data_IF_189977536568
#
_entry.id   IF_189977536568
#
_cell.length_a   1.000
_cell.length_b   1.000
_cell.length_c   1.000
_cell.angle_alpha   90.00
_cell.angle_beta   90.00
_cell.angle_gamma   90.00
#
_symmetry.space_group_name_H-M   'P 1'
#
loop_
_entity.id
_entity.type
_entity.pdbx_description
1 polymer ?
#
# COMPACT_ATOMS: atom_id res chain seq x y z
N UNK A 1 8.97 6.47 58.54
CA UNK A 1 10.17 7.14 58.33
C UNK A 1 9.97 8.32 57.68
N UNK A 2 10.39 9.31 58.71
CA UNK A 2 10.33 10.98 58.54
C UNK A 2 11.37 11.07 57.18
N UNK A 3 10.49 11.77 56.70
CA UNK A 3 11.25 12.83 55.77
C UNK A 3 11.32 14.42 55.47
N UNK A 4 12.41 14.63 56.90
CA UNK A 4 13.12 15.92 56.84
C UNK A 4 12.82 16.48 55.81
N UNK A 5 12.31 17.51 55.19
CA UNK A 5 12.46 18.39 54.36
C UNK A 5 13.36 19.76 54.99
N UNK A 6 14.79 19.78 54.82
CA UNK A 6 15.65 20.36 55.24
C UNK A 6 15.57 21.61 54.91
N UNK A 7 14.81 22.69 55.13
CA UNK A 7 14.62 24.37 54.35
C UNK A 7 15.88 24.83 54.96
N UNK A 8 17.23 24.56 55.15
CA UNK A 8 18.49 25.38 55.34
C UNK A 8 19.56 25.42 54.11
N UNK A 9 18.68 25.61 52.97
CA UNK A 9 20.11 25.47 51.42
C UNK A 9 19.66 26.42 51.13
N UNK A 10 18.75 27.54 51.22
CA UNK A 10 18.21 28.52 50.49
C UNK A 10 19.29 30.23 50.79
N UNK A 11 20.81 29.97 50.24
CA UNK A 11 21.74 30.54 51.14
C UNK A 11 21.13 31.91 50.27
N UNK A 12 21.35 32.99 51.57
CA UNK A 12 21.38 34.51 51.19
C UNK A 12 22.34 34.89 49.99
N UNK A 13 22.10 35.26 49.03
CA UNK A 13 22.92 36.43 48.52
C UNK A 13 21.80 37.37 47.35
N UNK A 14 22.18 38.80 47.93
CA UNK A 14 21.94 40.18 47.07
C UNK A 14 21.11 40.22 47.14
N UNK A 15 20.30 41.58 48.17
CA UNK A 15 20.30 42.70 47.97
C UNK A 15 20.06 43.50 46.79
N UNK A 16 19.29 43.30 46.06
CA UNK A 16 19.04 44.30 44.96
C UNK A 16 18.07 44.88 44.80
N UNK A 17 17.68 45.74 45.72
CA UNK A 17 16.52 46.59 45.42
C UNK A 17 16.35 47.18 43.90
N UNK A 18 15.84 47.16 43.07
CA UNK A 18 15.50 47.91 42.00
C UNK A 18 13.80 48.59 42.09
N UNK A 19 13.53 49.52 42.28
CA UNK A 19 12.05 49.97 42.24
C UNK A 19 12.10 49.97 40.71
N UNK A 20 10.61 49.12 40.25
CA UNK A 20 10.50 49.91 39.35
C UNK A 20 10.17 49.71 38.12
N UNK A 21 9.20 48.82 37.04
CA UNK A 21 8.51 49.13 36.21
C UNK A 21 7.09 48.31 36.38
N UNK A 22 5.78 49.07 37.04
CA UNK A 22 4.62 48.13 35.99
C UNK A 22 4.68 48.30 34.88
N UNK A 23 4.35 47.07 34.81
CA UNK A 23 3.78 46.74 33.19
C UNK A 23 3.50 45.57 32.95
N UNK A 24 2.23 45.12 32.75
CA UNK A 24 1.46 43.85 32.17
C UNK A 24 1.89 42.74 32.79
N UNK A 25 1.63 42.13 33.66
CA UNK A 25 1.44 40.70 34.26
C UNK A 25 -0.16 40.75 34.25
N UNK A 26 -0.91 40.48 33.07
CA UNK A 26 -2.11 40.30 33.63
C UNK A 26 -2.14 39.08 33.92
N UNK A 27 -3.27 39.36 35.02
CA UNK A 27 -3.17 38.28 36.17
C UNK A 27 -3.48 37.20 36.10
N UNK A 28 -3.04 35.65 35.78
CA UNK A 28 -2.91 34.80 35.51
C UNK A 28 -3.52 34.44 37.43
N UNK A 29 -4.42 34.82 37.62
CA UNK A 29 -5.13 34.00 39.05
C UNK A 29 -4.19 33.46 39.70
N UNK A 30 -3.04 34.71 40.72
CA UNK A 30 -1.78 34.15 41.22
C UNK A 30 -2.19 34.90 42.87
N UNK A 31 -3.20 35.84 42.97
CA UNK A 31 -3.84 36.90 44.09
C UNK A 31 -4.63 35.69 45.22
N UNK A 32 -4.29 34.79 45.08
CA UNK A 32 -4.56 34.00 46.17
C UNK A 32 -3.98 34.16 47.81
N UNK A 33 -5.01 35.31 48.54
CA UNK A 33 -5.00 35.04 49.67
C UNK A 33 -4.68 34.02 50.39
N UNK A 34 -5.04 32.52 49.91
CA UNK A 34 -5.23 31.40 50.19
C UNK A 34 -4.36 30.55 49.89
N UNK A 35 -3.07 31.15 49.55
CA UNK A 35 -1.84 30.23 49.29
C UNK A 35 -1.24 30.16 50.27
N UNK A 36 -0.74 28.53 50.55
CA UNK A 36 0.14 28.18 51.45
C UNK A 36 1.78 28.39 51.63
N UNK A 37 2.11 28.75 52.90
CA UNK A 37 3.35 29.39 53.35
C UNK A 37 4.77 28.51 52.25
N UNK A 38 4.45 27.42 52.55
CA UNK A 38 5.53 26.71 51.38
C UNK A 38 5.11 26.64 49.89
N UNK A 39 4.16 26.92 49.46
CA UNK A 39 4.03 27.64 48.21
C UNK A 39 4.91 28.87 47.52
N UNK A 40 4.64 29.93 48.76
CA UNK A 40 5.20 31.26 48.77
C UNK A 40 6.45 31.12 48.68
N UNK A 41 7.15 30.25 49.92
CA UNK A 41 8.53 30.06 49.98
C UNK A 41 9.41 28.94 48.55
N UNK A 42 8.75 28.15 48.27
CA UNK A 42 9.06 27.65 47.15
C UNK A 42 9.20 28.69 45.44
N UNK A 43 8.17 29.72 45.37
CA UNK A 43 8.67 30.73 44.15
C UNK A 43 9.74 31.68 44.65
N UNK A 44 10.48 31.49 45.80
CA UNK A 44 11.89 32.29 46.37
C UNK A 44 13.12 31.52 45.98
N UNK A 45 12.35 29.90 45.83
CA UNK A 45 14.06 29.02 45.59
C UNK A 45 14.07 28.82 43.84
N UNK A 46 15.04 28.79 43.42
CA UNK A 46 15.89 28.54 41.84
C UNK A 46 15.54 26.97 41.89
N UNK A 47 14.84 26.05 42.05
CA UNK A 47 15.04 25.03 41.89
C UNK A 47 13.71 24.34 41.02
N UNK A 48 13.55 23.03 40.37
CA UNK A 48 12.74 22.20 39.76
C UNK A 48 11.61 21.44 41.00
N UNK A 49 12.87 21.18 42.51
CA UNK A 49 11.57 20.56 43.45
C UNK A 49 10.78 21.39 43.80
N UNK A 50 10.95 23.54 43.58
CA UNK A 50 9.98 24.19 44.38
C UNK A 50 9.17 24.21 42.93
N UNK A 51 9.22 24.63 41.62
CA UNK A 51 8.29 23.82 40.54
C UNK A 51 7.15 23.09 40.99
N UNK A 52 7.50 21.39 41.34
CA UNK A 52 6.86 21.04 41.80
C UNK A 52 5.83 21.06 43.03
N UNK A 53 6.18 21.62 44.06
CA UNK A 53 5.37 22.27 44.97
C UNK A 53 4.64 23.11 44.40
N UNK A 54 4.61 24.20 44.09
CA UNK A 54 4.15 25.06 43.03
C UNK A 54 2.82 24.55 41.95
N UNK A 55 3.02 23.48 41.24
CA UNK A 55 2.13 22.54 40.49
C UNK A 55 1.53 22.09 40.95
N UNK A 56 1.43 21.24 41.98
CA UNK A 56 1.12 20.53 42.54
C UNK A 56 -0.20 21.16 43.57
N UNK A 57 0.38 22.50 44.20
CA UNK A 57 -1.10 23.49 44.71
C UNK A 57 -2.27 23.76 43.57
N UNK A 58 -1.81 24.47 42.49
CA UNK A 58 -2.01 24.60 41.69
C UNK A 58 -3.35 23.69 41.04
N UNK A 59 -2.58 22.27 40.68
CA UNK A 59 -3.51 21.15 40.16
C UNK A 59 -4.82 20.79 41.40
N UNK A 60 -4.25 21.07 42.84
CA UNK A 60 -5.17 20.68 44.25
C UNK A 60 -6.32 22.08 43.95
N UNK A 61 -5.93 23.25 43.35
CA UNK A 61 -7.01 24.30 43.00
C UNK A 61 -7.57 24.07 41.54
N UNK A 62 -7.43 23.12 40.92
CA UNK A 62 -8.78 23.02 39.65
C UNK A 62 -8.15 23.61 38.98
N UNK A 63 -6.97 24.33 38.73
CA UNK A 63 -6.42 24.96 37.48
C UNK A 63 -5.85 23.91 36.42
N UNK A 64 -6.59 24.21 35.36
CA UNK A 64 -6.09 23.94 33.96
C UNK A 64 -4.87 23.40 33.72
N UNK A 65 -4.23 22.46 33.14
CA UNK A 65 -2.99 21.87 32.52
C UNK A 65 -2.42 23.00 31.46
N UNK A 66 -3.57 24.14 30.94
CA UNK A 66 -2.81 25.48 29.91
C UNK A 66 -2.24 26.50 30.99
N UNK A 67 -2.94 26.46 32.06
CA UNK A 67 -2.96 27.33 33.50
C UNK A 67 -1.94 26.99 34.19
N UNK A 68 -1.01 25.86 34.57
CA UNK A 68 -0.50 25.56 35.07
C UNK A 68 1.04 25.42 34.41
N UNK A 69 0.67 24.82 33.06
CA UNK A 69 2.13 25.45 32.29
C UNK A 69 2.24 26.42 32.36
N UNK A 70 1.14 27.81 32.01
CA UNK A 70 1.54 29.17 32.04
C UNK A 70 2.55 29.67 33.11
N UNK A 71 2.02 29.15 34.31
CA UNK A 71 3.10 28.84 35.56
C UNK A 71 4.38 28.53 35.46
N UNK A 72 4.68 27.46 35.01
CA UNK A 72 5.89 26.70 34.79
C UNK A 72 6.68 27.79 34.09
N UNK A 73 6.23 27.85 33.02
CA UNK A 73 6.75 28.40 31.67
C UNK A 73 7.60 30.48 32.44
N UNK A 74 6.15 31.01 33.31
CA UNK A 74 7.09 32.01 34.27
C UNK A 74 7.57 31.72 35.15
N UNK A 75 7.90 30.47 35.73
CA UNK A 75 9.08 30.56 36.82
C UNK A 75 10.10 29.86 36.30
N UNK A 76 10.37 29.04 35.40
CA UNK A 76 11.69 29.41 34.47
C UNK A 76 12.12 30.14 33.84
N UNK A 77 11.42 31.05 33.24
CA UNK A 77 11.44 32.29 33.08
C UNK A 77 12.26 32.87 34.18
N UNK A 78 11.90 33.32 35.13
CA UNK A 78 12.04 34.49 36.28
C UNK A 78 13.20 33.75 36.73
N UNK A 79 13.52 32.20 37.18
CA UNK A 79 14.62 31.72 37.95
C UNK A 79 15.93 31.43 36.97
N UNK A 80 15.43 31.64 35.60
CA UNK A 80 16.72 31.31 34.62
C UNK A 80 17.04 30.00 34.63
N UNK A 81 16.07 28.98 34.87
CA UNK A 81 16.07 27.81 34.66
C UNK A 81 16.09 26.97 33.34
N UNK A 82 17.07 26.20 33.40
CA UNK A 82 16.44 25.17 32.03
C UNK A 82 16.64 24.08 32.57
N UNK A 83 15.16 23.46 31.86
CA UNK A 83 14.10 22.11 32.52
C UNK A 83 14.06 21.44 30.87
N UNK A 84 14.71 20.43 30.66
CA UNK A 84 14.53 19.42 29.89
C UNK A 84 12.73 18.93 29.28
N UNK A 85 12.12 18.77 28.17
CA UNK A 85 10.89 18.90 28.02
C UNK A 85 10.56 18.04 28.62
N UNK A 86 10.48 16.70 28.62
CA UNK A 86 10.35 15.76 29.30
C UNK A 86 10.19 16.00 31.08
N UNK A 87 10.74 16.78 31.43
CA UNK A 87 10.89 16.97 33.36
C UNK A 87 10.18 17.62 33.02
N UNK A 88 9.54 18.62 32.31
CA UNK A 88 8.67 19.76 32.53
C UNK A 88 7.45 19.05 32.36
N UNK A 89 7.38 18.27 32.22
CA UNK A 89 5.97 16.74 31.53
C UNK A 89 6.10 16.24 32.67
N UNK A 90 6.69 15.59 33.33
CA UNK A 90 6.98 14.74 34.52
C UNK A 90 6.51 15.50 35.74
N UNK A 91 6.48 16.94 35.36
CA UNK A 91 5.76 17.42 36.66
C UNK A 91 4.89 18.39 36.44
N UNK A 92 4.10 18.21 35.68
CA UNK A 92 2.58 18.50 35.31
C UNK A 92 1.58 17.55 35.11
N UNK A 93 2.12 16.23 35.52
CA UNK A 93 1.42 15.13 35.33
C UNK A 93 0.60 14.37 34.50
N UNK A 94 0.81 15.12 32.86
CA UNK A 94 0.02 14.70 32.02
C UNK A 94 0.08 13.20 30.79
N UNK A 95 -0.78 12.66 31.21
CA UNK A 95 -0.38 10.94 31.31
C UNK A 95 -0.23 10.65 29.43
N UNK A 96 -1.01 11.53 28.23
CA UNK A 96 -0.36 11.21 27.02
C UNK A 96 -0.11 12.58 26.12
N UNK A 97 0.56 12.26 24.76
CA UNK A 97 1.01 13.24 24.14
C UNK A 97 -0.41 13.51 22.80
N UNK A 98 -0.26 14.54 22.41
CA UNK A 98 -0.78 15.14 20.96
C UNK A 98 -0.39 16.10 21.01
N UNK A 99 0.36 16.06 19.25
CA UNK A 99 1.13 16.80 18.50
C UNK A 99 0.46 18.89 19.01
N UNK A 100 -0.72 18.74 19.30
CA UNK A 100 -1.49 19.70 19.34
C UNK A 100 -0.98 19.89 20.89
N UNK A 101 -0.48 19.63 21.66
CA UNK A 101 -0.34 19.84 23.09
C UNK A 101 1.05 20.22 22.87
N UNK A 102 2.10 19.83 22.59
CA UNK A 102 3.67 20.22 22.59
C UNK A 102 3.75 21.63 21.83
N UNK A 103 2.79 21.36 20.82
CA UNK A 103 2.91 22.90 19.78
C UNK A 103 2.45 24.28 20.81
N UNK A 104 0.95 23.47 21.53
CA UNK A 104 0.69 25.01 22.56
C UNK A 104 1.83 24.90 23.44
N UNK A 105 2.57 24.18 24.09
CA UNK A 105 4.43 24.29 24.68
C UNK A 105 4.75 25.02 24.34
N UNK A 106 5.24 25.38 23.15
CA UNK A 106 6.49 25.84 21.92
C UNK A 106 7.33 25.26 22.22
N UNK A 107 7.23 24.31 22.28
CA UNK A 107 8.88 23.20 22.04
C UNK A 107 8.55 22.92 20.90
N UNK A 108 8.19 22.83 19.02
CA UNK A 108 7.99 22.45 18.23
C UNK A 108 7.22 23.84 17.56
N UNK A 109 7.72 23.72 16.45
CA UNK A 109 7.34 24.88 15.36
C UNK A 109 5.95 24.22 14.74
N UNK A 110 4.96 24.52 14.41
CA UNK A 110 3.86 23.62 13.28
C UNK A 110 4.32 23.22 11.98
N UNK A 111 5.61 23.19 11.53
CA UNK A 111 6.22 22.89 10.68
C UNK A 111 6.76 21.50 10.85
N UNK A 112 6.70 21.14 12.35
CA UNK A 112 8.06 20.07 13.10
C UNK A 112 6.93 19.05 13.56
N UNK A 113 5.53 19.24 13.76
CA UNK A 113 4.74 18.45 13.91
C UNK A 113 4.10 17.23 12.81
N UNK A 114 3.88 16.41 12.91
CA UNK A 114 3.53 15.29 12.32
C UNK A 114 2.40 15.80 11.43
N UNK A 115 1.06 16.20 12.59
CA UNK A 115 -0.06 17.06 11.91
C UNK A 115 0.04 18.21 10.80
N UNK A 116 1.17 18.63 10.76
CA UNK A 116 1.54 19.62 9.21
C UNK A 116 1.46 19.17 7.85
N UNK A 117 2.21 17.84 8.02
CA UNK A 117 2.07 17.23 6.93
C UNK A 117 0.54 16.94 6.21
N UNK A 118 0.71 17.50 5.10
CA UNK A 118 -0.26 17.46 4.05
C UNK A 118 -1.28 16.05 4.21
N UNK A 119 -2.37 15.95 4.41
CA UNK A 119 -2.70 14.73 4.77
C UNK A 119 -2.44 13.13 3.62
N UNK A 120 -2.53 13.58 2.59
CA UNK A 120 -1.54 12.93 1.36
C UNK A 120 -0.16 12.38 1.59
N UNK A 121 0.64 13.35 1.86
CA UNK A 121 2.29 12.87 2.72
C UNK A 121 2.37 11.76 4.02
N UNK A 122 0.85 11.58 4.52
CA UNK A 122 0.80 11.07 5.11
C UNK A 122 0.21 9.61 5.07
N UNK A 123 -0.44 9.37 4.08
CA UNK A 123 -0.81 8.46 3.86
C UNK A 123 0.22 7.99 2.11
N UNK A 124 1.08 8.52 2.46
CA UNK A 124 2.31 7.78 1.35
C UNK A 124 3.19 6.97 2.16
N UNK A 125 3.19 6.00 1.48
CA UNK A 125 4.12 4.55 2.86
C UNK A 125 5.39 4.36 1.97
N UNK A 126 6.30 4.91 2.74
CA UNK A 126 7.50 3.91 2.00
C UNK A 126 7.41 2.27 2.03
N UNK A 127 8.24 1.59 0.79
CA UNK A 127 8.23 1.04 0.17
C UNK A 127 7.51 -0.46 0.55
N UNK A 128 8.01 -1.14 1.54
CA UNK A 128 7.75 -2.82 2.03
C UNK A 128 6.17 -2.72 2.74
N UNK A 129 5.52 -1.32 2.33
CA UNK A 129 4.01 -1.50 3.14
C UNK A 129 2.92 -1.60 2.06
N UNK A 130 3.07 -1.88 0.84
CA UNK A 130 2.11 -1.71 -0.22
C UNK A 130 2.49 -3.29 -1.02
N UNK A 131 1.38 -4.07 -0.94
CA UNK A 131 1.32 -5.21 -1.64
C UNK A 131 0.06 -5.05 -3.16
N UNK A 132 0.29 -5.17 -4.52
CA UNK A 132 -0.34 -5.39 -5.48
C UNK A 132 -0.69 -7.16 -5.53
N UNK A 133 -1.75 -7.44 -4.99
CA UNK A 133 -2.54 -8.78 -5.93
C UNK A 133 -2.60 -8.65 -7.29
N UNK A 134 -2.05 -9.46 -8.16
CA UNK A 134 -1.55 -9.74 -9.51
C UNK A 134 -3.86 -9.93 -10.48
N UNK A 135 -3.70 -10.85 -8.98
CA UNK A 135 -4.75 -11.92 -9.72
C UNK A 135 -6.02 -11.02 -9.44
N UNK A 136 -6.07 -10.82 -7.93
CA UNK A 136 -7.51 -10.04 -7.66
C UNK A 136 -7.57 -8.45 -8.36
N UNK A 137 -6.29 -8.20 -8.31
CA UNK A 137 -6.63 -6.37 -8.69
C UNK A 137 -6.69 -5.73 -7.40
N UNK A 138 -6.32 -5.78 -6.50
CA UNK A 138 -6.54 -5.40 -5.31
C UNK A 138 -4.97 -5.08 -4.46
N UNK A 139 -4.88 -3.86 -3.52
CA UNK A 139 -3.87 -3.07 -3.08
C UNK A 139 -4.05 -3.84 -1.59
N UNK A 140 -3.36 -4.75 -0.98
CA UNK A 140 -3.05 -4.45 0.58
C UNK A 140 -2.17 -3.30 1.19
N UNK A 141 -2.43 -2.39 1.60
CA UNK A 141 -2.08 -1.41 1.94
C UNK A 141 -1.41 -1.26 3.65
N UNK A 142 -0.40 -1.11 4.24
CA UNK A 142 -0.29 -1.30 5.70
C UNK A 142 -0.33 0.37 6.11
N UNK A 143 -1.04 0.97 6.58
CA UNK A 143 -1.25 2.75 7.15
C UNK A 143 -1.32 2.28 8.26
N UNK A 144 -0.60 2.77 9.13
CA UNK A 144 -0.42 3.43 10.52
C UNK A 144 -0.49 2.24 11.45
N UNK A 145 0.16 1.55 10.96
CA UNK A 145 0.00 -0.19 11.88
C UNK A 145 -1.54 -1.19 11.54
N UNK A 146 -2.58 -0.74 10.81
CA UNK A 146 -3.66 -1.28 9.77
C UNK A 146 -3.42 -1.65 8.78
N UNK A 147 -4.25 -2.94 8.29
CA UNK A 147 -3.99 -3.52 7.02
C UNK A 147 -5.10 -3.00 6.14
N UNK A 148 -5.52 -2.47 5.22
CA UNK A 148 -6.49 -1.99 4.19
C UNK A 148 -6.20 -2.75 2.76
N UNK A 149 -7.23 -3.97 2.43
CA UNK A 149 -7.22 -4.79 1.27
C UNK A 149 -8.09 -3.74 0.44
N UNK A 150 -8.06 -3.21 -0.35
CA UNK A 150 -8.73 -2.33 -1.39
C UNK A 150 -9.10 -2.68 -3.19
N UNK A 151 -9.83 -3.00 -3.62
CA UNK A 151 -9.95 -3.32 -5.23
C UNK A 151 -9.06 -2.33 -6.19
N UNK A 152 -8.57 -2.05 -6.83
CA UNK A 152 -8.04 -0.95 -7.69
C UNK A 152 -8.96 -0.05 -7.93
N UNK A 153 -10.14 -0.66 -8.43
CA UNK A 153 -11.55 -0.61 -9.77
C UNK A 153 -12.14 0.71 -8.52
N UNK A 154 -12.06 0.62 -7.24
CA UNK A 154 -12.29 1.24 -6.40
C UNK A 154 -11.91 2.35 -6.35
N UNK A 155 -10.59 2.65 -6.14
CA UNK A 155 -9.64 3.62 -6.12
C UNK A 155 -9.79 4.22 -6.92
N UNK A 156 -9.48 3.92 -8.36
CA UNK A 156 -9.32 4.50 -9.92
C UNK A 156 -9.95 4.00 -11.25
N UNK A 157 -10.12 5.15 -11.79
CA UNK A 157 -11.05 4.24 -13.30
C UNK A 157 -10.04 5.15 -14.12
N UNK A 158 -10.29 4.60 -15.45
CA UNK A 158 -9.78 5.24 -16.47
C UNK A 158 -11.06 6.01 -16.98
N UNK A 159 -10.64 7.25 -17.33
CA UNK A 159 -11.83 8.58 -17.89
C UNK A 159 -11.16 8.90 -19.32
N UNK A 160 -12.24 9.56 -20.17
CA UNK A 160 -12.07 10.05 -21.28
C UNK A 160 -10.44 11.32 -20.70
N UNK A 161 -10.61 12.07 -20.19
CA UNK A 161 -9.60 12.83 -19.90
C UNK A 161 -8.52 12.65 -19.03
N UNK A 162 -7.75 11.50 -18.78
CA UNK A 162 -7.05 10.47 -18.09
C UNK A 162 -7.71 9.52 -16.95
N UNK A 163 -6.71 9.17 -15.56
CA UNK A 163 -7.08 8.82 -14.66
C UNK A 163 -7.90 9.10 -13.58
N UNK A 164 -8.83 8.75 -13.52
CA UNK A 164 -9.98 9.56 -12.21
C UNK A 164 -9.77 8.87 -11.02
N UNK A 165 -9.71 9.35 -9.80
CA UNK A 165 -9.50 8.85 -8.49
C UNK A 165 -10.89 9.14 -7.64
N UNK A 166 -11.27 8.19 -6.79
CA UNK A 166 -12.09 8.31 -5.94
C UNK A 166 -11.44 9.02 -4.35
N UNK A 167 -11.97 10.44 -4.64
CA UNK A 167 -11.22 11.45 -3.41
C UNK A 167 -12.07 10.82 -2.12
N UNK A 168 -13.08 10.41 -2.14
CA UNK A 168 -14.08 9.86 -0.80
C UNK A 168 -13.20 9.04 -0.17
N UNK A 169 -13.00 7.78 -1.12
CA UNK A 169 -12.19 6.55 -0.37
C UNK A 169 -11.10 7.18 0.19
N UNK A 170 -10.23 7.84 -0.43
CA UNK A 170 -9.05 8.82 0.79
C UNK A 170 -9.69 9.31 1.97
N UNK A 171 -10.15 10.36 1.63
CA UNK A 171 -10.86 10.74 3.05
C UNK A 171 -11.16 9.70 4.04
N UNK A 172 -11.58 8.76 3.96
CA UNK A 172 -12.34 7.48 4.38
C UNK A 172 -11.44 6.81 5.11
N UNK A 173 -10.24 6.47 4.58
CA UNK A 173 -9.10 5.52 5.00
C UNK A 173 -8.33 6.35 6.02
N UNK A 174 -7.56 7.62 5.46
CA UNK A 174 -7.05 8.77 6.55
C UNK A 174 -8.11 8.74 8.03
N UNK A 175 -9.27 8.88 7.84
CA UNK A 175 -10.55 8.73 9.04
C UNK A 175 -10.11 7.35 10.01
N UNK A 176 -10.14 6.39 9.02
CA UNK A 176 -10.21 5.00 9.61
C UNK A 176 -8.59 4.89 10.10
N UNK A 177 -7.55 5.25 9.80
CA UNK A 177 -6.02 5.39 9.99
C UNK A 177 -5.53 6.11 11.12
N UNK A 178 -5.85 6.62 11.26
CA UNK A 178 -5.36 7.99 12.20
C UNK A 178 -6.70 8.76 12.94
N UNK A 179 -7.57 8.45 13.22
CA UNK A 179 -9.14 8.65 13.96
C UNK A 179 -9.13 9.89 13.40
N UNK A 180 -9.08 11.09 13.03
CA UNK A 180 -8.93 12.23 12.46
C UNK A 180 -9.33 12.95 11.49
N UNK A 181 -10.29 13.75 11.22
CA UNK A 181 -10.84 13.94 9.38
C UNK A 181 -9.62 14.54 9.17
N UNK A 182 -9.05 14.27 7.41
CA UNK A 182 -8.21 14.94 6.78
C UNK A 182 -7.95 16.71 6.68
N UNK A 183 -7.60 17.30 7.42
CA UNK A 183 -7.29 18.91 6.39
C UNK A 183 -5.95 18.82 6.44
N UNK A 184 -6.21 20.25 5.31
CA UNK A 184 -7.47 20.16 4.19
C UNK A 184 -7.74 18.55 3.88
N UNK A 185 -9.02 18.33 3.43
CA UNK A 185 -9.76 17.70 2.96
C UNK A 185 -9.02 16.80 1.40
N UNK A 186 -8.77 16.05 1.16
CA UNK A 186 -8.27 15.68 -0.02
C UNK A 186 -9.21 15.81 -1.37
N UNK A 187 -8.44 16.43 -2.08
CA UNK A 187 -8.74 16.66 -3.70
C UNK A 187 -7.81 16.11 -4.09
N UNK A 188 -8.34 16.01 -5.71
CA UNK A 188 -8.18 15.20 -7.06
C UNK A 188 -6.46 14.80 -6.97
N UNK A 189 -6.26 15.59 -7.16
CA UNK A 189 -4.44 15.40 -7.82
C UNK A 189 -3.67 14.98 -6.23
N UNK A 190 -4.03 15.52 -4.90
CA UNK A 190 -3.28 14.70 -3.29
C UNK A 190 -4.05 13.71 -3.58
N UNK A 191 -5.62 12.98 -4.14
CA UNK A 191 -5.65 11.89 -4.23
C UNK A 191 -4.97 11.06 -4.96
N UNK A 192 -4.61 11.63 -6.03
CA UNK A 192 -3.67 10.81 -7.55
C UNK A 192 -2.37 11.04 -7.41
N UNK A 193 -1.72 11.68 -6.52
CA UNK A 193 -0.34 11.81 -5.63
C UNK A 193 0.01 10.30 -4.87
N UNK A 194 -0.89 9.98 -3.92
CA UNK A 194 -1.10 8.91 -3.04
C UNK A 194 -1.26 7.98 -3.98
N UNK A 195 -2.47 7.76 -4.61
CA UNK A 195 -2.60 6.25 -5.19
C UNK A 195 -1.40 6.23 -6.80
N UNK A 196 -0.95 6.95 -7.45
CA UNK A 196 0.43 6.85 -8.06
C UNK A 196 1.67 6.06 -7.16
N UNK A 197 2.02 7.19 -6.11
CA UNK A 197 2.80 6.37 -5.17
C UNK A 197 2.75 5.20 -4.66
N UNK A 198 1.24 4.83 -4.25
CA UNK A 198 1.37 3.30 -4.01
C UNK A 198 1.52 1.89 -5.30
N UNK A 199 1.03 2.71 -6.43
CA UNK A 199 1.43 1.79 -7.10
C UNK A 199 2.57 1.50 -7.92
N UNK A 200 3.44 2.81 -7.73
CA UNK A 200 4.89 2.67 -8.57
C UNK A 200 5.70 1.88 -6.97
N UNK A 201 5.28 1.97 -5.68
CA UNK A 201 6.04 1.25 -4.70
C UNK A 201 5.35 0.10 -4.14
N UNK A 202 4.61 -0.52 -5.22
CA UNK A 202 3.71 -1.68 -4.77
C UNK A 202 4.78 -2.81 -5.06
N UNK A 203 5.16 -3.89 -4.20
CA UNK A 203 5.58 -5.15 -4.35
C UNK A 203 4.48 -5.89 -4.90
N UNK A 204 4.49 -6.62 -6.16
CA UNK A 204 3.71 -7.58 -6.59
C UNK A 204 3.35 -8.54 -6.34
N UNK A 205 2.55 -9.07 -5.91
CA UNK A 205 2.25 -10.79 -5.21
C UNK A 205 1.85 -11.03 -6.12
N UNK A 206 2.25 -12.27 -6.68
CA UNK A 206 1.64 -13.20 -7.41
C UNK A 206 1.35 -14.47 -6.66
N UNK A 207 0.47 -14.58 -5.79
CA UNK A 207 -0.34 -15.36 -5.15
C UNK A 207 -0.25 -17.01 -5.61
N UNK A 208 0.55 -17.70 -4.88
CA UNK A 208 0.10 -19.59 -5.51
C UNK A 208 -1.58 -19.68 -5.21
N UNK A 209 -2.12 -19.60 -6.41
CA UNK A 209 -3.41 -19.73 -6.45
C UNK A 209 -3.93 -21.41 -6.57
N UNK A 210 -5.43 -21.61 -6.49
CA UNK A 210 -5.39 -23.16 -6.23
C UNK A 210 -4.80 -23.55 -7.52
N UNK A 211 -3.83 -24.38 -7.21
CA UNK A 211 -3.14 -24.52 -8.50
C UNK A 211 -3.35 -25.62 -9.70
N UNK A 212 -4.72 -26.36 -9.59
CA UNK A 212 -5.30 -27.53 -10.39
C UNK A 212 -6.33 -26.28 -11.02
N UNK A 213 -7.08 -25.95 -11.02
CA UNK A 213 -8.11 -25.15 -11.02
C UNK A 213 -7.91 -23.52 -12.45
N UNK A 214 -6.37 -23.06 -11.69
CA UNK A 214 -6.03 -21.60 -11.96
C UNK A 214 -4.97 -22.16 -13.16
N UNK A 215 -4.24 -23.34 -13.42
CA UNK A 215 -3.58 -23.74 -14.28
C UNK A 215 -4.84 -24.34 -15.59
N UNK A 216 -5.56 -24.76 -15.47
CA UNK A 216 -6.39 -24.95 -16.41
C UNK A 216 -7.19 -23.81 -16.96
N UNK A 217 -7.51 -23.02 -16.06
CA UNK A 217 -8.07 -21.53 -16.75
C UNK A 217 -7.21 -20.73 -17.55
N UNK A 218 -5.89 -20.55 -17.12
CA UNK A 218 -4.66 -20.21 -17.83
C UNK A 218 -4.34 -21.18 -19.29
N UNK A 219 -4.36 -22.32 -19.54
CA UNK A 219 -4.70 -23.31 -20.47
C UNK A 219 -5.71 -23.06 -21.62
N UNK A 220 -7.24 -22.80 -20.83
CA UNK A 220 -7.79 -22.20 -21.39
C UNK A 220 -7.86 -21.03 -22.52
N UNK A 221 -7.55 -19.99 -21.76
CA UNK A 221 -7.02 -19.09 -21.81
C UNK A 221 -5.76 -18.87 -23.37
N UNK A 222 -5.02 -19.76 -23.16
CA UNK A 222 -3.80 -19.64 -24.10
C UNK A 222 -4.38 -20.12 -24.96
N UNK A 223 -5.79 -21.40 -25.49
CA UNK A 223 -6.25 -21.94 -26.47
C UNK A 223 -7.02 -21.39 -26.98
N UNK A 224 -7.99 -20.13 -26.31
CA UNK A 224 -8.92 -19.33 -26.78
C UNK A 224 -8.62 -17.97 -27.23
N UNK A 225 -7.48 -17.67 -26.91
CA UNK A 225 -7.11 -15.74 -27.11
C UNK A 225 -6.45 -16.04 -28.34
N UNK A 226 -7.87 -15.21 -29.52
CA UNK A 226 -7.69 -15.25 -30.78
C UNK A 226 -6.31 -15.49 -31.42
N UNK A 227 -5.90 -16.92 -31.82
CA UNK A 227 -4.85 -17.32 -32.33
C UNK A 227 -5.14 -17.95 -33.53
N UNK A 228 -3.86 -17.76 -34.64
CA UNK A 228 -4.31 -19.03 -35.82
C UNK A 228 -4.36 -20.54 -35.74
N UNK A 229 -5.59 -21.21 -35.86
CA UNK A 229 -5.38 -22.68 -36.32
C UNK A 229 -5.05 -23.13 -37.33
N UNK A 230 -3.98 -23.79 -37.68
CA UNK A 230 -3.59 -24.41 -38.72
C UNK A 230 -4.26 -26.01 -38.99
N UNK A 231 -4.74 -26.72 -39.87
CA UNK A 231 -5.31 -28.27 -40.13
C UNK A 231 -3.95 -28.96 -40.30
N UNK A 232 -3.78 -29.96 -39.14
CA UNK A 232 -2.34 -30.88 -39.04
C UNK A 232 -1.95 -31.57 -40.29
N UNK A 233 -2.82 -31.77 -41.52
CA UNK A 233 -2.40 -32.08 -42.39
C UNK A 233 -1.62 -31.71 -43.81
N UNK A 234 -1.83 -30.25 -43.18
CA UNK A 234 -0.97 -28.70 -43.88
C UNK A 234 0.33 -29.08 -43.44
N UNK A 235 0.36 -29.00 -42.05
CA UNK A 235 2.00 -29.80 -41.95
C UNK A 235 2.74 -30.64 -42.02
N UNK A 236 1.85 -31.84 -42.09
CA UNK A 236 2.54 -33.14 -42.50
C UNK A 236 2.72 -33.31 -43.98
N UNK A 237 1.87 -32.52 -44.89
CA UNK A 237 2.44 -32.33 -45.91
C UNK A 237 3.41 -31.31 -46.26
N UNK A 238 3.74 -30.48 -45.74
CA UNK A 238 4.74 -29.31 -45.73
C UNK A 238 4.29 -28.14 -46.28
N UNK A 239 3.15 -27.62 -46.47
CA UNK A 239 2.09 -26.67 -47.23
C UNK A 239 2.06 -25.41 -46.35
N UNK A 240 2.19 -25.70 -45.14
CA UNK A 240 2.52 -25.11 -44.34
C UNK A 240 4.16 -24.88 -43.57
N UNK A 241 4.54 -23.52 -43.67
CA UNK A 241 6.38 -23.86 -42.52
C UNK A 241 6.02 -24.21 -41.50
N UNK A 242 7.00 -25.10 -41.43
CA UNK A 242 7.34 -25.37 -39.88
C UNK A 242 7.31 -25.15 -38.44
N UNK A 243 6.21 -23.95 -38.23
CA UNK A 243 6.47 -22.87 -37.35
C UNK A 243 5.96 -23.63 -36.03
N UNK A 244 6.40 -23.06 -35.13
CA UNK A 244 5.94 -23.17 -33.57
C UNK A 244 3.97 -22.41 -33.72
N UNK A 245 3.22 -23.06 -33.80
CA UNK A 245 2.10 -23.00 -33.81
C UNK A 245 0.84 -23.55 -33.06
N UNK A 246 -0.46 -23.97 -33.33
CA UNK A 246 -1.76 -24.44 -32.94
C UNK A 246 -2.08 -25.14 -34.14
N UNK A 247 -2.66 -26.09 -34.46
CA UNK A 247 -2.90 -27.28 -35.02
C UNK A 247 -4.61 -27.94 -34.56
N UNK A 248 -5.12 -28.21 -35.49
CA UNK A 248 -6.26 -28.89 -35.62
C UNK A 248 -6.04 -30.43 -36.38
N UNK A 249 -7.07 -31.65 -35.46
CA UNK A 249 -6.89 -32.86 -36.23
C UNK A 249 -8.12 -33.26 -35.96
N UNK A 250 -9.23 -33.08 -36.81
CA UNK A 250 -10.61 -33.51 -35.67
C UNK A 250 -10.90 -32.92 -34.66
N UNK A 251 -11.18 -33.96 -33.27
CA UNK A 251 -11.54 -33.15 -32.16
C UNK A 251 -10.37 -33.07 -31.58
N UNK A 252 -9.20 -32.99 -31.98
CA UNK A 252 -7.83 -32.52 -31.07
C UNK A 252 -7.28 -31.51 -31.67
N UNK A 253 -6.62 -30.32 -30.06
CA UNK A 253 -5.63 -29.41 -30.53
C UNK A 253 -4.44 -29.78 -30.22
N UNK A 254 -3.78 -29.73 -31.53
CA UNK A 254 -2.10 -29.51 -31.11
C UNK A 254 -1.69 -27.97 -30.98
N UNK A 255 -0.46 -28.30 -29.73
CA UNK A 255 0.05 -27.22 -29.59
C UNK A 255 1.69 -27.78 -29.56
N UNK A 256 2.64 -26.70 -30.60
CA UNK A 256 4.08 -27.21 -29.99
C UNK A 256 4.62 -26.69 -28.47
N UNK A 257 5.31 -27.74 -28.18
CA UNK A 257 5.40 -27.61 -26.79
C UNK A 257 6.40 -26.89 -26.41
N UNK A 258 6.83 -25.95 -26.62
CA UNK A 258 7.66 -25.09 -26.21
C UNK A 258 7.09 -23.89 -26.57
N UNK A 259 6.25 -23.68 -27.71
CA UNK A 259 5.49 -22.51 -27.70
C UNK A 259 4.40 -22.45 -26.34
N UNK A 260 4.01 -23.54 -26.45
CA UNK A 260 2.97 -23.65 -25.24
C UNK A 260 3.12 -23.54 -24.06
N UNK A 261 4.35 -23.56 -23.60
CA UNK A 261 5.44 -23.33 -22.19
C UNK A 261 5.30 -21.43 -23.00
N UNK A 262 6.33 -21.04 -23.46
CA UNK A 262 6.01 -19.85 -23.67
C UNK A 262 5.34 -18.91 -23.18
N UNK A 263 4.37 -19.68 -23.25
CA UNK A 263 2.54 -18.78 -23.48
C UNK A 263 2.12 -18.91 -22.19
N UNK A 264 2.08 -20.43 -21.65
CA UNK A 264 1.68 -20.42 -20.17
C UNK A 264 2.57 -19.39 -19.57
N UNK A 265 4.03 -19.11 -19.61
CA UNK A 265 4.69 -18.30 -19.11
C UNK A 265 4.47 -16.90 -19.07
N UNK A 266 3.75 -16.58 -20.29
CA UNK A 266 3.16 -15.40 -20.57
C UNK A 266 1.92 -15.03 -18.95
N UNK A 267 1.72 -15.83 -19.31
CA UNK A 267 0.14 -15.58 -18.70
C UNK A 267 -0.03 -16.03 -17.23
N UNK A 268 1.44 -16.18 -16.47
CA UNK A 268 2.02 -15.88 -15.27
C UNK A 268 1.85 -17.83 -14.71
N UNK A 269 1.93 -18.64 -15.50
CA UNK A 269 2.09 -20.15 -15.34
C UNK A 269 3.70 -20.31 -15.23
N UNK A 270 4.17 -20.40 -14.28
CA UNK A 270 5.79 -20.68 -13.90
C UNK A 270 6.07 -22.50 -13.56
N UNK A 271 5.05 -23.16 -13.34
CA UNK A 271 4.63 -24.44 -13.09
C UNK A 271 5.57 -25.59 -14.15
N UNK A 272 6.07 -26.46 -13.46
CA UNK A 272 7.06 -27.35 -14.25
C UNK A 272 5.53 -27.86 -15.25
N UNK A 273 5.95 -28.60 -16.67
CA UNK A 273 5.08 -29.03 -17.51
C UNK A 273 4.69 -29.90 -16.96
N UNK A 274 5.46 -30.83 -15.92
CA UNK A 274 4.86 -32.02 -15.65
C UNK A 274 3.33 -31.96 -14.67
N UNK A 275 3.23 -30.69 -13.30
CA UNK A 275 2.41 -30.11 -12.95
C UNK A 275 1.28 -29.62 -13.64
N UNK A 276 1.12 -29.25 -14.80
CA UNK A 276 0.70 -28.55 -16.05
C UNK A 276 -0.51 -29.51 -16.36
N UNK A 277 0.37 -31.08 -16.46
CA UNK A 277 -0.03 -31.82 -17.30
C UNK A 277 -0.95 -33.03 -16.53
N UNK A 278 -0.75 -32.46 -14.98
CA UNK A 278 -1.34 -32.86 -14.09
C UNK A 278 -2.79 -32.24 -14.12
N UNK A 279 -2.72 -30.96 -13.83
CA UNK A 279 -3.51 -30.11 -13.71
C UNK A 279 -4.84 -29.92 -14.70
N UNK A 280 -4.02 -30.25 -16.30
CA UNK A 280 -5.22 -30.10 -17.16
C UNK A 280 -5.94 -31.35 -17.50
N UNK A 281 -5.61 -32.68 -17.03
CA UNK A 281 -5.58 -34.06 -17.13
C UNK A 281 -6.82 -34.17 -17.85
N UNK A 282 -8.06 -33.51 -17.71
CA UNK A 282 -9.35 -33.78 -18.00
C UNK A 282 -9.60 -32.58 -19.78
N UNK A 283 -8.57 -31.93 -19.58
CA UNK A 283 -8.39 -31.18 -21.09
C UNK A 283 -7.45 -31.52 -22.27
N UNK A 284 -7.21 -33.20 -21.69
CA UNK A 284 -6.01 -33.86 -22.53
C UNK A 284 -6.55 -35.10 -23.66
N UNK A 285 -6.28 -35.12 -24.70
CA UNK A 285 -6.92 -35.75 -25.35
C UNK A 285 -6.69 -37.18 -25.06
N UNK A 286 -5.75 -37.55 -24.57
CA UNK A 286 -5.25 -38.62 -23.54
C UNK A 286 -4.85 -38.58 -21.93
N UNK A 287 -5.59 -38.78 -21.52
CA UNK A 287 -5.18 -37.96 -19.74
C UNK A 287 -3.85 -39.15 -19.19
N UNK A 288 -3.52 -39.73 -19.76
CA UNK A 288 -1.57 -40.44 -19.13
C UNK A 288 -0.85 -39.93 -20.27
N UNK A 289 -1.57 -39.25 -21.39
CA UNK A 289 -0.18 -38.63 -22.37
C UNK A 289 -0.56 -37.68 -22.80
N UNK A 290 0.08 -35.85 -22.39
CA UNK A 290 0.05 -35.02 -22.64
C UNK A 290 0.23 -34.61 -23.62
N UNK A 291 1.72 -35.24 -24.12
CA UNK A 291 2.73 -35.21 -25.54
C UNK A 291 2.65 -36.28 -26.61
N UNK A 292 2.09 -36.19 -27.38
CA UNK A 292 2.22 -36.78 -28.67
C UNK A 292 3.42 -36.38 -29.60
N UNK A 293 4.07 -37.07 -30.16
CA UNK A 293 5.45 -37.15 -31.19
C UNK A 293 5.01 -37.40 -32.43
N UNK A 294 4.81 -36.49 -33.35
CA UNK A 294 4.16 -36.47 -34.77
C UNK A 294 5.39 -36.30 -35.43
N UNK A 295 5.84 -36.84 -36.74
CA UNK A 295 6.42 -36.80 -37.48
C UNK A 295 6.70 -36.00 -39.01
N UNK A 296 6.88 -34.88 -39.08
CA UNK A 296 6.51 -34.11 -39.98
C UNK A 296 7.87 -34.01 -40.99
N UNK A 297 8.13 -34.15 -41.93
CA UNK A 297 9.13 -34.48 -42.87
C UNK A 297 10.30 -35.87 -42.39
N UNK A 298 10.94 -34.99 -42.50
CA UNK A 298 12.16 -35.85 -42.08
C UNK A 298 12.60 -35.62 -40.07
N UNK A 299 11.32 -34.80 -39.62
CA UNK A 299 11.80 -34.27 -38.35
C UNK A 299 10.86 -34.92 -37.43
N UNK A 300 11.19 -35.35 -36.32
CA UNK A 300 10.21 -35.99 -35.43
C UNK A 300 10.40 -34.54 -33.95
N UNK A 301 9.01 -34.06 -34.58
CA UNK A 301 8.31 -33.10 -33.04
C UNK A 301 7.32 -33.54 -31.95
N UNK A 302 7.68 -32.77 -30.82
CA UNK A 302 6.55 -33.09 -29.52
C UNK A 302 5.28 -31.92 -29.85
N UNK A 303 4.36 -32.43 -29.34
CA UNK A 303 3.11 -31.54 -29.39
C UNK A 303 2.61 -32.06 -28.30
N UNK A 304 1.63 -30.61 -27.64
CA UNK A 304 0.89 -31.20 -26.74
C UNK A 304 -0.88 -31.11 -27.26
N UNK A 305 -1.71 -32.56 -26.47
CA UNK A 305 -2.48 -32.62 -27.41
C UNK A 305 -3.89 -32.37 -26.54
N UNK A 306 -4.79 -31.35 -27.02
CA UNK A 306 -6.19 -31.06 -26.46
C UNK A 306 -7.23 -31.47 -27.04
N UNK A 307 -8.28 -32.35 -26.18
CA UNK A 307 -9.34 -32.50 -26.30
C UNK A 307 -10.33 -31.37 -26.86
N UNK A 308 -10.97 -30.91 -28.00
CA UNK A 308 -11.41 -29.91 -28.31
C UNK A 308 -12.96 -29.96 -27.71
N UNK A 309 -13.76 -30.98 -27.86
CA UNK A 309 -14.84 -31.27 -26.76
C UNK A 309 -15.12 -31.15 -25.36
N UNK A 310 -13.66 -31.70 -24.68
CA UNK A 310 -13.47 -31.04 -23.71
C UNK A 310 -13.53 -29.52 -23.10
N UNK A 311 -13.00 -28.45 -23.93
CA UNK A 311 -13.04 -27.55 -24.00
C UNK A 311 -13.86 -26.50 -23.89
N UNK A 312 -14.74 -26.91 -25.11
CA UNK A 312 -15.91 -26.68 -25.56
C UNK A 312 -16.54 -26.73 -24.00
N UNK A 313 -17.47 -27.83 -23.65
CA UNK A 313 -17.99 -28.52 -22.52
C UNK A 313 -17.56 -27.41 -21.06
N UNK A 314 -16.39 -26.56 -21.22
CA UNK A 314 -16.10 -25.87 -20.17
C UNK A 314 -16.68 -24.55 -20.80
N UNK A 315 -16.49 -23.81 -21.19
CA UNK A 315 -16.52 -22.60 -21.89
C UNK A 315 -17.92 -22.66 -22.07
N UNK A 316 -18.96 -23.50 -22.53
CA UNK A 316 -20.51 -23.39 -22.82
C UNK A 316 -21.15 -23.09 -20.96
N UNK A 317 -20.33 -23.85 -20.01
CA UNK A 317 -20.64 -24.05 -18.94
C UNK A 317 -20.78 -21.89 -18.53
N UNK A 318 -19.28 -21.56 -19.03
CA UNK A 318 -19.44 -20.66 -18.54
C UNK A 318 -19.92 -19.15 -19.71
N UNK A 319 -20.77 -19.94 -20.38
CA UNK A 319 -21.56 -19.13 -21.35
C UNK A 319 -21.12 -18.74 -22.57
N UNK A 320 -19.91 -19.33 -22.49
CA UNK A 320 -19.26 -18.87 -23.94
C UNK A 320 -19.42 -20.21 -25.15
N UNK A 321 -19.68 -19.27 -26.29
CA UNK A 321 -19.44 -20.59 -27.37
C UNK A 321 -18.20 -20.27 -28.44
N UNK A 322 -17.22 -21.27 -28.65
CA UNK A 322 -16.17 -21.28 -29.13
C UNK A 322 -15.74 -22.28 -29.70
N UNK A 323 -15.00 -22.03 -31.22
CA UNK A 323 -14.49 -23.13 -31.89
C UNK A 323 -13.29 -22.62 -32.65
N UNK A 324 -12.39 -23.17 -32.55
CA UNK A 324 -11.06 -22.62 -33.54
C UNK A 324 -11.08 -22.51 -34.55
N UNK A 325 -11.17 -21.04 -35.33
CA UNK A 325 -10.93 -20.79 -36.45
C UNK A 325 -9.93 -21.20 -37.42
N UNK A 326 -9.98 -22.31 -37.68
CA UNK A 326 -9.06 -23.37 -38.99
C UNK A 326 -8.71 -22.90 -40.55
N UNK A 327 -7.46 -22.37 -40.19
CA UNK A 327 -7.30 -21.64 -41.58
C UNK A 327 -7.48 -22.48 -43.26
N UNK A 328 -7.79 -22.49 -43.95
CA UNK A 328 -7.46 -23.19 -44.99
C UNK A 328 -6.35 -23.10 -45.91
N UNK A 329 -6.16 -23.53 -46.74
CA UNK A 329 -4.76 -23.54 -47.89
C UNK A 329 -5.18 -22.56 -48.93
N UNK A 330 -6.22 -21.97 -48.84
CA UNK A 330 -6.55 -20.96 -49.86
C UNK A 330 -6.17 -19.70 -49.39
N UNK A 331 -5.87 -19.41 -47.98
CA UNK A 331 -5.83 -18.58 -47.35
C UNK A 331 -3.97 -18.08 -47.45
N UNK A 332 -3.01 -19.11 -47.57
CA UNK A 332 -1.47 -18.93 -48.16
C UNK A 332 -1.45 -18.52 -49.42
N UNK A 333 -2.30 -18.94 -50.14
CA UNK A 333 -2.34 -17.75 -51.98
C UNK A 333 -2.20 -16.41 -51.85
N UNK A 334 -3.00 -16.17 -51.13
CA UNK A 334 -3.19 -14.15 -50.87
C UNK A 334 -1.70 -14.12 -50.33
N UNK A 335 -1.63 -14.61 -49.32
CA UNK A 335 -0.42 -13.98 -48.25
C UNK A 335 1.03 -14.39 -48.91
N UNK A 336 1.28 -15.14 -49.39
CA UNK A 336 2.53 -15.18 -50.96
C UNK A 336 2.08 -14.29 -52.05
N UNK A 337 1.26 -13.96 -52.90
CA UNK A 337 0.94 -12.99 -53.69
C UNK A 337 1.44 -11.57 -53.07
N UNK A 338 0.81 -11.39 -51.61
CA UNK A 338 1.33 -9.97 -51.61
C UNK A 338 2.80 -9.80 -51.09
N UNK A 339 3.14 -10.66 -50.49
CA UNK A 339 4.82 -11.14 -50.15
C UNK A 339 6.00 -11.16 -51.61
N UNK A 340 4.97 -11.61 -52.92
CA UNK A 340 5.76 -11.99 -53.97
C UNK A 340 5.97 -11.03 -54.82
N UNK A 341 5.04 -9.95 -54.61
CA UNK A 341 5.01 -8.74 -56.11
C UNK A 341 5.96 -7.97 -56.24
N UNK A 342 7.20 -8.05 -55.31
CA UNK A 342 8.50 -6.70 -55.50
C UNK A 342 9.62 -7.34 -55.59
N UNK A 343 9.68 -9.33 -55.67
CA UNK A 343 11.48 -9.77 -56.08
C UNK A 343 10.92 -10.15 -57.48
N UNK A 344 10.89 -9.56 -58.72
CA UNK A 344 11.84 -10.00 -59.74
C UNK A 344 11.63 -8.43 -60.43
N UNK A 345 13.27 -8.69 -60.40
CA UNK A 345 13.73 -7.86 -62.03
C UNK A 345 14.96 -8.07 -61.32
#
# INVERSE_FOLDING_TARGET
>A
MDNNFNAQNCGTSGTNRTNGTSGDTQDIGLNSRFEPICVKKARECSSPEALKVILSWAKRRGLTESQRLSIAKTFLKVHNLDLSPDKLLELLDVPQFSCDYVRNLGFCKEEECAESLHPADRLIIDTESVLLFHSTSELDIKIAGRREIIPIKKIAKQGKDGMKVNVALFNELFLKCYYIPPNPPFDEESALKVYQSWVDNAVIVREPFDVESSIEEAVIEVLTTKREFYDVKLLKEGKVPPKRGFFVEGDIILVDSELLKELLEEVGVYESMRKVAKSVRRLLANPNRASIRLRIKEQRRYFWAFNLEAIKAILKREGEDWTPEVKKEDDFSKAIEEIGGDFIE
#
